data_IF_141536908063
#
_entry.id   IF_141536908063
#
_cell.length_a   1.000
_cell.length_b   1.000
_cell.length_c   1.000
_cell.angle_alpha   90.00
_cell.angle_beta   90.00
_cell.angle_gamma   90.00
#
_symmetry.space_group_name_H-M   'P 1'
#
loop_
_entity.id
_entity.type
_entity.pdbx_description
1 polymer ?
#
# COMPACT_ATOMS: atom_id res chain seq x y z
N UNK A 1 -28.19 14.74 -20.50
CA UNK A 1 -27.29 13.78 -20.11
C UNK A 1 -25.43 14.72 -19.78
N UNK A 2 -25.63 15.20 -18.42
CA UNK A 2 -24.91 16.10 -17.89
C UNK A 2 -23.21 14.84 -18.17
N UNK A 3 -22.11 15.59 -18.96
CA UNK A 3 -20.88 15.22 -19.09
C UNK A 3 -20.12 14.79 -17.58
N UNK A 4 -20.27 13.57 -17.01
CA UNK A 4 -19.58 13.19 -15.74
C UNK A 4 -17.99 13.61 -16.50
N UNK A 5 -17.14 14.76 -15.44
CA UNK A 5 -15.95 14.74 -16.41
C UNK A 5 -15.46 13.17 -15.02
N UNK A 6 -15.14 12.22 -15.35
CA UNK A 6 -14.73 10.77 -14.61
C UNK A 6 -13.48 11.64 -13.84
N UNK A 7 -12.79 12.39 -14.70
CA UNK A 7 -11.59 12.86 -13.91
C UNK A 7 -11.54 14.41 -12.69
N UNK A 8 -12.88 15.02 -12.64
CA UNK A 8 -13.16 16.34 -11.76
C UNK A 8 -14.38 15.86 -11.26
N UNK A 9 -14.20 15.78 -10.00
CA UNK A 9 -15.15 15.48 -9.17
C UNK A 9 -15.41 16.23 -8.02
N UNK A 10 -16.25 16.20 -6.97
CA UNK A 10 -16.34 17.42 -6.27
C UNK A 10 -15.40 16.65 -4.53
N UNK A 11 -15.63 15.33 -4.79
CA UNK A 11 -14.43 14.47 -3.87
C UNK A 11 -13.05 14.62 -4.36
N UNK A 12 -12.53 14.64 -5.24
CA UNK A 12 -11.09 15.15 -5.83
C UNK A 12 -10.73 16.46 -5.09
N UNK A 13 -12.11 17.21 -5.39
CA UNK A 13 -11.97 19.02 -5.01
C UNK A 13 -11.69 19.36 -3.56
N UNK A 14 -12.21 18.13 -2.96
CA UNK A 14 -12.21 18.11 -1.15
C UNK A 14 -10.99 17.75 -0.90
N UNK A 15 -10.72 16.42 -1.07
CA UNK A 15 -9.05 15.97 -1.34
C UNK A 15 -7.85 16.97 -1.68
N UNK A 16 -8.19 17.66 -2.76
CA UNK A 16 -6.91 18.33 -3.42
C UNK A 16 -6.67 19.79 -1.96
N UNK A 17 -7.77 20.29 -1.27
CA UNK A 17 -8.06 21.21 -0.60
C UNK A 17 -7.35 20.36 0.52
N UNK A 18 -7.59 19.49 1.33
CA UNK A 18 -6.70 18.81 2.03
C UNK A 18 -5.17 18.46 1.57
N UNK A 19 -5.08 18.29 1.16
CA UNK A 19 -3.60 17.81 0.45
C UNK A 19 -3.06 19.04 0.47
N UNK A 20 -3.58 20.26 -0.27
CA UNK A 20 -2.93 21.40 -0.08
C UNK A 20 -2.70 22.12 1.59
N UNK A 21 -3.56 21.35 2.28
CA UNK A 21 -2.94 22.24 3.87
C UNK A 21 -2.19 21.60 4.57
N UNK A 22 -1.50 20.36 3.74
CA UNK A 22 -0.20 19.25 4.21
C UNK A 22 0.66 20.59 4.25
N UNK A 23 1.49 21.02 5.59
CA UNK A 23 2.47 21.56 5.82
C UNK A 23 3.89 20.89 6.10
N UNK A 24 3.82 19.99 6.91
CA UNK A 24 5.32 19.07 6.92
C UNK A 24 5.45 17.60 5.91
N UNK A 25 6.64 17.01 5.96
CA UNK A 25 7.03 15.99 5.72
C UNK A 25 6.25 14.70 6.52
N UNK A 26 5.93 14.71 8.11
CA UNK A 26 5.21 13.96 8.82
C UNK A 26 3.63 14.04 8.69
N UNK A 27 2.93 15.46 8.44
CA UNK A 27 1.61 15.33 8.27
C UNK A 27 1.57 14.70 7.48
N UNK A 28 2.38 14.77 6.32
CA UNK A 28 1.55 13.84 5.15
C UNK A 28 2.39 12.53 4.96
N UNK A 29 3.13 12.20 5.57
CA UNK A 29 3.19 10.64 6.21
C UNK A 29 2.25 10.13 6.84
N UNK A 30 1.85 11.17 7.77
CA UNK A 30 0.72 10.36 8.60
C UNK A 30 -0.72 10.75 7.91
N UNK A 31 -0.80 11.43 7.05
CA UNK A 31 -2.32 11.19 6.35
C UNK A 31 -2.40 10.13 5.47
N UNK A 32 -0.60 9.97 4.74
CA UNK A 32 -0.90 8.66 3.80
C UNK A 32 -0.51 7.65 4.30
N UNK A 33 -0.09 7.29 5.41
CA UNK A 33 -0.82 6.03 6.22
C UNK A 33 -1.79 5.39 6.60
N UNK A 34 -2.72 6.72 7.06
CA UNK A 34 -3.89 6.42 7.37
C UNK A 34 -4.78 6.30 6.18
N UNK A 35 -4.36 6.76 5.25
CA UNK A 35 -5.61 6.60 3.94
C UNK A 35 -5.08 5.57 3.07
N UNK A 36 -4.03 4.72 3.61
CA UNK A 36 -3.65 3.16 2.85
C UNK A 36 -4.74 2.23 3.91
N UNK A 37 -4.10 2.46 5.04
CA UNK A 37 -5.14 1.55 6.01
C UNK A 37 -6.72 2.01 5.83
N UNK A 38 -7.32 2.63 5.04
CA UNK A 38 -8.73 2.78 5.42
C UNK A 38 -8.74 2.58 3.69
N UNK A 39 -8.47 2.91 2.84
CA UNK A 39 -9.06 3.16 1.43
C UNK A 39 -8.32 1.78 0.42
N UNK A 40 -7.48 1.32 0.89
CA UNK A 40 -6.46 0.49 -0.07
C UNK A 40 -6.21 -0.77 0.61
N UNK A 41 -6.03 -2.06 -0.16
CA UNK A 41 -5.86 -3.24 -0.41
C UNK A 41 -7.06 -3.84 -0.38
N UNK A 42 -7.30 -5.41 -0.21
CA UNK A 42 -8.55 -5.94 -0.08
C UNK A 42 -8.94 -5.84 1.56
N UNK A 43 -8.34 -5.83 2.70
CA UNK A 43 -8.54 -5.21 3.85
C UNK A 43 -8.56 -4.01 4.18
N UNK A 44 -8.94 -2.65 3.25
CA UNK A 44 -9.88 -1.96 3.85
C UNK A 44 -10.94 -1.57 4.46
N UNK A 45 -11.11 -0.90 5.30
CA UNK A 45 -12.09 -0.23 6.25
C UNK A 45 -13.39 0.00 5.74
N UNK A 46 -12.92 0.81 4.39
CA UNK A 46 -14.45 1.79 3.76
C UNK A 46 -14.14 1.54 2.33
N UNK A 47 -15.05 1.67 1.32
CA UNK A 47 -15.11 1.38 -0.04
C UNK A 47 -15.81 2.69 -0.54
N UNK A 48 -15.99 3.65 -0.03
CA UNK A 48 -16.72 4.87 -0.20
C UNK A 48 -15.91 5.95 -0.88
N UNK A 49 -14.69 5.64 -1.35
CA UNK A 49 -13.59 6.09 -2.45
C UNK A 49 -13.27 5.08 -3.38
N UNK A 50 -13.71 4.18 -3.78
CA UNK A 50 -13.47 3.07 -4.45
C UNK A 50 -12.88 3.52 -5.87
N UNK A 51 -13.74 4.54 -6.55
CA UNK A 51 -13.44 4.80 -7.68
C UNK A 51 -12.12 6.05 -7.81
N UNK A 52 -11.40 6.91 -6.64
CA UNK A 52 -10.94 7.90 -6.34
C UNK A 52 -9.82 7.66 -5.51
N UNK A 53 -9.68 6.46 -5.06
CA UNK A 53 -8.56 6.23 -3.91
C UNK A 53 -7.31 6.35 -4.54
N UNK A 54 -6.76 5.66 -5.97
CA UNK A 54 -5.61 5.49 -6.82
C UNK A 54 -5.41 7.09 -6.65
N UNK A 55 -6.52 7.67 -7.14
CA UNK A 55 -5.87 9.26 -7.71
C UNK A 55 -5.61 10.19 -6.42
N UNK A 56 -6.21 10.35 -5.30
CA UNK A 56 -6.32 10.51 -4.12
C UNK A 56 -4.81 10.17 -3.52
N UNK A 57 -4.41 8.88 -3.78
CA UNK A 57 -3.38 8.20 -3.44
C UNK A 57 -2.40 9.10 -3.73
N UNK A 58 -1.97 8.74 -5.01
CA UNK A 58 -1.23 9.77 -5.53
C UNK A 58 -0.99 10.72 -5.34
N UNK A 59 -1.63 11.51 -4.85
CA UNK A 59 -1.84 13.43 -5.05
C UNK A 59 -1.01 13.58 -3.40
N UNK A 60 -1.43 12.40 -2.42
CA UNK A 60 -1.02 12.66 -1.14
C UNK A 60 0.63 11.87 -1.37
N UNK A 61 0.98 11.14 -2.68
CA UNK A 61 2.27 10.59 -2.65
C UNK A 61 3.40 11.55 -3.19
N UNK A 62 2.35 12.56 -3.76
CA UNK A 62 3.52 13.57 -4.50
C UNK A 62 3.64 14.81 -3.97
N UNK A 63 2.56 15.44 -3.19
CA UNK A 63 3.25 16.27 -1.29
C UNK A 63 3.72 16.02 -0.41
N UNK A 64 3.46 14.57 -0.08
CA UNK A 64 4.80 14.00 0.58
C UNK A 64 5.91 13.80 0.15
N UNK A 65 6.06 13.45 -0.97
CA UNK A 65 7.59 13.64 -1.45
C UNK A 65 8.15 14.90 -1.45
N UNK A 66 7.48 15.84 -2.23
CA UNK A 66 7.40 17.33 -2.03
C UNK A 66 8.43 17.75 -0.72
N UNK A 67 7.31 17.53 0.10
CA UNK A 67 7.68 18.09 1.74
C UNK A 67 9.54 17.43 1.83
N UNK A 68 8.95 16.25 1.73
CA UNK A 68 10.52 15.41 2.17
C UNK A 68 11.87 16.22 1.72
N UNK A 69 11.60 16.07 0.28
CA UNK A 69 12.48 16.41 -0.43
C UNK A 69 12.86 17.59 0.08
N UNK A 70 12.14 18.43 0.19
CA UNK A 70 12.55 19.88 0.47
C UNK A 70 13.25 20.19 2.50
N UNK A 71 12.79 18.82 3.00
CA UNK A 71 13.06 18.89 4.43
C UNK A 71 14.34 18.22 4.55
N UNK A 72 15.28 17.22 4.07
CA UNK A 72 15.88 16.73 3.77
C UNK A 72 17.22 17.00 3.17
N UNK A 73 18.07 17.00 4.07
CA UNK A 73 19.78 18.31 3.76
C UNK A 73 20.43 17.24 3.31
N UNK A 74 20.07 16.05 2.62
CA UNK A 74 21.16 14.94 2.04
C UNK A 74 20.54 14.54 0.91
N UNK A 75 21.22 14.75 -0.36
CA UNK A 75 20.69 13.60 -1.77
C UNK A 75 21.04 12.18 -0.63
N UNK A 76 22.04 12.08 -0.53
CA UNK A 76 22.49 10.75 0.17
C UNK A 76 21.50 9.57 1.26
N UNK A 77 20.69 11.05 1.95
CA UNK A 77 19.62 10.55 2.86
C UNK A 77 18.46 10.14 1.96
N UNK A 78 18.15 11.06 1.16
CA UNK A 78 17.12 10.74 0.26
C UNK A 78 16.90 9.03 -0.63
N UNK A 79 18.34 8.99 -0.85
CA UNK A 79 18.47 7.37 -1.42
C UNK A 79 18.48 6.23 -0.62
N UNK A 80 19.06 7.07 0.89
CA UNK A 80 19.42 5.31 1.47
C UNK A 80 18.33 5.24 2.42
N UNK A 81 17.16 6.73 3.22
CA UNK A 81 16.77 6.32 4.44
C UNK A 81 14.78 6.23 4.16
N UNK A 82 14.08 5.89 4.57
CA UNK A 82 12.83 5.73 4.72
C UNK A 82 12.29 7.09 5.12
N UNK A 83 11.01 7.40 4.94
CA UNK A 83 10.71 9.03 5.18
C UNK A 83 10.75 9.54 6.89
N UNK A 84 10.91 8.40 7.97
CA UNK A 84 11.37 8.44 9.05
C UNK A 84 12.52 8.55 9.54
N UNK A 85 13.48 8.48 8.41
CA UNK A 85 14.85 8.44 8.88
C UNK A 85 15.62 7.52 9.11
N UNK A 86 15.04 6.37 8.75
CA UNK A 86 15.15 4.80 9.30
C UNK A 86 16.23 4.68 8.19
N UNK A 87 17.26 3.63 8.10
CA UNK A 87 17.89 2.65 7.40
C UNK A 87 17.22 2.03 6.35
N UNK A 88 17.41 2.19 4.87
CA UNK A 88 16.22 1.72 4.07
C UNK A 88 16.28 -0.20 3.75
N UNK A 89 17.62 -0.25 3.66
CA UNK A 89 18.45 -1.48 4.09
C UNK A 89 17.47 -2.37 4.71
N UNK A 90 17.47 -2.02 6.34
CA UNK A 90 17.28 -2.60 7.35
C UNK A 90 15.99 -2.95 7.56
N UNK A 91 15.21 -1.65 7.09
CA UNK A 91 13.98 -1.52 6.64
C UNK A 91 13.12 -2.73 6.00
N UNK A 92 13.77 -3.04 4.79
CA UNK A 92 13.55 -4.14 3.66
C UNK A 92 14.22 -5.33 4.40
N UNK A 93 15.03 -5.21 5.21
CA UNK A 93 15.69 -6.73 6.27
C UNK A 93 14.83 -7.50 7.21
N UNK A 94 14.34 -6.55 7.82
CA UNK A 94 13.03 -6.66 8.68
C UNK A 94 12.14 -7.39 8.17
N UNK A 95 11.15 -6.67 6.81
CA UNK A 95 10.36 -7.21 6.33
C UNK A 95 10.38 -8.96 5.59
N UNK A 96 11.46 -8.83 5.40
CA UNK A 96 11.95 -10.15 4.80
C UNK A 96 12.12 -11.03 5.47
N UNK A 97 12.77 -10.94 6.42
CA UNK A 97 12.95 -11.84 8.10
C UNK A 97 11.57 -11.71 8.72
N UNK A 98 10.97 -11.26 8.74
CA UNK A 98 9.14 -11.80 9.01
C UNK A 98 8.46 -12.51 8.50
N UNK A 99 8.65 -12.47 6.46
CA UNK A 99 8.52 -13.89 5.77
C UNK A 99 9.23 -15.15 5.79
N UNK A 100 10.25 -15.09 6.51
CA UNK A 100 11.37 -16.43 6.61
C UNK A 100 10.61 -17.38 6.87
N UNK A 101 9.59 -17.59 7.91
CA UNK A 101 9.11 -18.34 8.56
C UNK A 101 7.51 -18.70 8.44
N UNK A 102 6.79 -17.36 7.29
CA UNK A 102 5.67 -17.99 7.20
C UNK A 102 5.58 -19.01 6.01
N UNK A 103 4.78 -20.33 6.09
CA UNK A 103 4.84 -20.96 5.20
C UNK A 103 2.67 -21.11 5.15
N UNK A 104 2.14 -20.20 5.24
CA UNK A 104 0.78 -20.15 5.11
C UNK A 104 0.55 -19.41 3.79
N UNK A 105 -0.04 -19.38 2.78
CA UNK A 105 -0.07 -18.35 1.84
C UNK A 105 -1.13 -17.02 2.31
N UNK A 106 -2.04 -17.45 2.96
CA UNK A 106 -3.05 -16.54 3.55
C UNK A 106 -2.18 -15.17 4.64
N UNK A 107 -1.54 -15.88 5.11
CA UNK A 107 -0.47 -15.19 6.23
C UNK A 107 0.71 -13.96 5.67
N UNK A 108 0.93 -14.80 4.41
CA UNK A 108 1.59 -14.38 3.28
C UNK A 108 1.52 -13.21 2.60
N UNK A 109 0.11 -13.22 2.37
CA UNK A 109 -0.39 -11.95 1.91
C UNK A 109 -0.80 -11.09 2.62
N UNK A 110 -1.33 -11.62 3.75
CA UNK A 110 -1.32 -10.20 4.60
C UNK A 110 -0.24 -9.39 4.92
N UNK A 111 0.75 -10.18 5.01
CA UNK A 111 2.29 -9.37 5.06
C UNK A 111 2.77 -8.88 3.72
N UNK A 112 2.28 -9.48 2.78
CA UNK A 112 2.14 -8.45 1.62
C UNK A 112 1.46 -7.03 1.44
N UNK A 113 0.09 -7.31 1.65
CA UNK A 113 -0.48 -5.92 1.82
C UNK A 113 -0.04 -5.56 3.19
N UNK A 114 0.45 -5.88 4.08
CA UNK A 114 1.29 -4.84 4.84
C UNK A 114 2.31 -4.22 4.67
N UNK A 115 3.26 -4.65 4.13
CA UNK A 115 4.41 -3.92 3.74
C UNK A 115 4.04 -3.15 2.81
N UNK A 116 3.18 -3.48 1.25
CA UNK A 116 2.80 -2.46 0.78
C UNK A 116 2.27 -1.00 1.38
N UNK A 117 1.69 -1.33 2.70
CA UNK A 117 0.76 -0.02 3.11
C UNK A 117 1.70 0.72 3.73
N UNK A 118 3.05 0.12 4.64
CA UNK A 118 4.26 0.90 4.96
C UNK A 118 5.01 1.50 4.27
N UNK A 119 5.40 0.90 3.52
CA UNK A 119 7.15 0.96 2.46
C UNK A 119 6.19 1.40 1.20
N UNK A 120 5.25 1.19 0.61
CA UNK A 120 5.20 1.88 -0.76
C UNK A 120 5.65 3.48 -1.17
N UNK A 121 6.50 3.60 -1.73
CA UNK A 121 7.22 5.19 -1.82
C UNK A 121 5.79 6.42 -1.84
N UNK A 122 6.29 7.60 -1.33
CA UNK A 122 7.62 7.56 -0.99
C UNK A 122 7.81 7.38 0.46
N UNK A 123 7.32 6.68 1.01
CA UNK A 123 7.92 5.77 2.58
C UNK A 123 8.97 5.43 2.24
N UNK A 124 9.40 4.52 1.29
CA UNK A 124 10.73 3.75 1.49
C UNK A 124 11.62 4.24 -0.01
N UNK A 125 12.70 4.65 -0.35
CA UNK A 125 13.33 4.73 -1.43
C UNK A 125 12.73 3.60 -2.19
N UNK A 126 12.54 3.42 -3.81
CA UNK A 126 12.23 2.41 -4.80
C UNK A 126 12.81 1.15 -4.79
N UNK A 127 14.70 1.63 -4.44
CA UNK A 127 15.53 1.25 -4.99
C UNK A 127 15.47 0.05 -4.16
N UNK A 128 15.20 0.28 -2.93
CA UNK A 128 15.30 -1.02 -1.69
C UNK A 128 13.68 -1.56 -1.73
N UNK A 129 12.79 -0.65 -1.99
CA UNK A 129 11.41 -1.32 -1.91
C UNK A 129 10.65 -2.30 -3.07
N UNK A 130 11.19 -2.15 -4.31
CA UNK A 130 11.48 -2.63 -5.55
C UNK A 130 11.93 -4.74 -5.39
N UNK A 131 12.84 -4.51 -4.90
CA UNK A 131 14.06 -5.64 -4.37
C UNK A 131 12.90 -6.35 -3.31
N UNK A 132 12.54 -6.03 -2.60
CA UNK A 132 12.25 -6.27 -1.53
C UNK A 132 10.57 -7.14 -1.59
N UNK A 133 9.91 -6.33 -2.67
CA UNK A 133 8.58 -6.75 -2.94
C UNK A 133 8.73 -7.88 -4.03
N UNK A 134 10.02 -7.92 -4.50
CA UNK A 134 10.20 -8.97 -5.56
C UNK A 134 10.16 -10.18 -4.93
N UNK A 135 11.01 -10.82 -3.78
CA UNK A 135 11.22 -11.48 -2.64
C UNK A 135 9.73 -11.53 -2.33
N UNK A 136 9.13 -11.51 -1.45
CA UNK A 136 7.76 -11.20 -0.84
C UNK A 136 7.12 -11.49 -1.65
N UNK A 137 6.90 -10.92 -2.92
CA UNK A 137 5.54 -11.71 -4.23
C UNK A 137 6.08 -13.03 -4.02
N UNK A 138 7.55 -13.37 -4.84
CA UNK A 138 7.88 -14.59 -5.05
C UNK A 138 7.25 -16.02 -4.09
N UNK A 139 8.19 -15.84 -2.90
CA UNK A 139 7.23 -16.62 -1.92
C UNK A 139 6.06 -16.44 -1.86
N UNK A 140 5.28 -15.67 -1.59
CA UNK A 140 3.57 -15.46 -2.09
C UNK A 140 2.97 -16.73 -3.05
N UNK A 141 3.55 -16.19 -3.63
CA UNK A 141 3.37 -17.42 -5.43
C UNK A 141 3.54 -18.86 -5.37
N UNK A 142 5.04 -18.96 -4.98
CA UNK A 142 5.31 -20.35 -4.46
C UNK A 142 3.92 -21.18 -3.67
N UNK A 143 4.22 -20.08 -1.98
CA UNK A 143 3.08 -20.92 -1.32
C UNK A 143 1.22 -20.76 -1.83
N UNK A 144 1.07 -20.32 -2.74
CA UNK A 144 -0.04 -20.12 -3.28
C UNK A 144 -0.48 -21.50 -4.50
N UNK A 145 1.03 -21.60 -4.82
CA UNK A 145 0.71 -22.41 -6.12
C UNK A 145 0.07 -23.88 -5.78
N UNK A 146 0.91 -24.69 -5.27
CA UNK A 146 0.26 -26.05 -4.47
C UNK A 146 -1.38 -26.35 -4.31
N UNK A 147 -2.24 -25.33 -4.08
CA UNK A 147 -3.30 -24.90 -3.69
C UNK A 147 -4.26 -24.70 -4.81
N UNK A 148 -3.70 -24.01 -6.12
CA UNK A 148 -4.39 -23.28 -6.86
C UNK A 148 -5.15 -24.00 -7.81
N UNK A 149 -5.05 -25.33 -8.09
CA UNK A 149 -5.76 -26.49 -8.49
C UNK A 149 -6.91 -27.44 -7.65
N UNK A 150 -6.63 -27.85 -6.36
CA UNK A 150 -6.31 -28.84 -5.25
C UNK A 150 -7.65 -28.48 -5.04
N UNK A 151 -8.00 -27.40 -4.25
CA UNK A 151 -8.68 -27.09 -3.32
C UNK A 151 -9.85 -26.39 -3.93
N UNK A 152 -11.40 -27.34 -3.17
CA UNK A 152 -12.39 -26.70 -3.80
C UNK A 152 -13.14 -25.39 -3.56
N UNK A 153 -14.08 -25.20 -4.61
CA UNK A 153 -14.42 -23.92 -4.30
C UNK A 153 -15.19 -23.32 -2.93
N UNK A 154 -15.90 -24.60 -2.35
CA UNK A 154 -16.26 -24.18 -1.31
C UNK A 154 -15.50 -24.09 -0.32
N UNK A 155 -14.27 -24.73 0.11
CA UNK A 155 -13.47 -25.05 0.83
C UNK A 155 -12.42 -23.22 0.76
N UNK A 156 -12.56 -22.79 -0.27
CA UNK A 156 -11.74 -21.65 -1.07
C UNK A 156 -13.02 -20.47 -0.07
N UNK A 157 -14.20 -20.75 -0.62
CA UNK A 157 -15.09 -19.76 0.28
C UNK A 157 -15.16 -19.60 1.49
N UNK A 158 -15.03 -20.39 2.48
CA UNK A 158 -15.07 -20.80 3.68
C UNK A 158 -14.17 -20.05 4.35
N UNK A 159 -12.97 -20.55 3.68
CA UNK A 159 -11.21 -19.68 3.84
C UNK A 159 -10.98 -18.55 3.39
N UNK A 160 -11.11 -17.96 2.69
CA UNK A 160 -11.61 -16.93 2.54
C UNK A 160 -12.85 -15.70 3.49
N UNK A 161 -13.48 -16.27 3.61
CA UNK A 161 -14.08 -15.68 4.75
C UNK A 161 -15.32 -14.73 3.84
N UNK A 162 -16.14 -15.19 2.98
CA UNK A 162 -17.21 -14.52 1.77
C UNK A 162 -18.34 -14.70 2.39
N UNK A 163 -19.03 -14.04 2.41
CA UNK A 163 -20.30 -13.45 2.29
C UNK A 163 -21.17 -14.08 1.07
N UNK A 164 -21.68 -15.12 0.71
CA UNK A 164 -22.02 -15.77 -0.30
C UNK A 164 -23.56 -14.78 -0.89
N UNK A 165 -23.78 -13.99 -1.69
CA UNK A 165 -24.78 -13.22 -2.24
C UNK A 165 -26.03 -13.65 -2.95
N UNK A 166 -25.19 -14.58 -3.76
CA UNK A 166 -26.08 -15.62 -5.03
C UNK A 166 -25.19 -16.60 -5.38
N UNK A 167 -25.94 -18.15 -5.54
CA UNK A 167 -25.23 -18.78 -6.15
C UNK A 167 -25.81 -19.47 -7.33
N UNK A 168 -25.65 -19.33 -8.39
CA UNK A 168 -26.54 -20.01 -9.70
C UNK A 168 -26.54 -21.11 -9.96
#
# INVERSE_FOLDING_TARGET
>A
MSKQVWYNTPVRDEWIEKITAIRTAREGTDMLARFRAEHTGPDRTTYDLKKEYNWIESRIEMRVSQLHAEATASDEDLLTKTIDGRCAKEVAAEWLKKAADIDCHYEMERLCVAFRKACKPPMMPINFFAPAEKELVAKLMKLRAPTYLTTSLDELREARGVTMISVQ
#
